data_IF_170295974814
#
_entry.id   IF_170295974814
#
_cell.length_a   1.000
_cell.length_b   1.000
_cell.length_c   1.000
_cell.angle_alpha   90.00
_cell.angle_beta   90.00
_cell.angle_gamma   90.00
#
_symmetry.space_group_name_H-M   'P 1'
#
loop_
_entity.id
_entity.type
_entity.pdbx_description
1 polymer ?
#
# COMPACT_ATOMS: atom_id res chain seq x y z
N UNK A 1 -5.07 13.84 -0.25
CA UNK A 1 -4.21 14.33 -1.75
C UNK A 1 -2.90 13.70 -2.16
N UNK A 2 -2.46 12.62 -0.83
CA UNK A 2 -1.47 11.88 -1.28
C UNK A 2 -2.12 10.69 -2.16
N UNK A 3 -3.45 10.13 -1.95
CA UNK A 3 -3.77 8.61 -2.02
C UNK A 3 -4.27 8.86 -3.72
N UNK A 4 -4.73 10.09 -4.06
CA UNK A 4 -4.44 10.39 -5.62
C UNK A 4 -3.81 9.90 -6.47
N UNK A 5 -2.51 10.29 -6.00
CA UNK A 5 -1.14 10.22 -6.76
C UNK A 5 -1.07 8.28 -7.05
N UNK A 6 -0.92 7.68 -6.07
CA UNK A 6 -0.79 6.31 -6.27
C UNK A 6 -2.12 5.52 -6.91
N UNK A 7 -2.62 6.04 -6.90
CA UNK A 7 -4.43 5.91 -7.88
C UNK A 7 -3.62 5.79 -9.53
N UNK A 8 -3.69 7.46 -9.59
CA UNK A 8 -3.10 7.55 -10.84
C UNK A 8 -1.77 6.72 -11.45
N UNK A 9 -0.86 6.17 -10.56
CA UNK A 9 -0.01 5.34 -11.56
C UNK A 9 -0.07 4.14 -11.45
N UNK A 10 -0.85 3.49 -10.56
CA UNK A 10 -1.67 2.34 -10.54
C UNK A 10 -2.60 1.84 -12.00
N UNK A 11 -2.95 3.21 -12.93
CA UNK A 11 -3.87 3.19 -13.98
C UNK A 11 -2.70 3.09 -15.44
N UNK A 12 -1.71 3.32 -15.63
CA UNK A 12 -0.47 3.24 -16.25
C UNK A 12 -0.85 2.03 -16.86
N UNK A 13 0.09 1.97 -18.10
CA UNK A 13 0.12 0.65 -19.05
C UNK A 13 1.64 0.24 -19.37
N UNK A 14 1.88 -0.86 -18.30
CA UNK A 14 2.94 -1.41 -18.37
C UNK A 14 2.82 -3.36 -18.35
N UNK A 15 4.07 -3.64 -18.82
CA UNK A 15 3.97 -5.14 -18.48
C UNK A 15 3.44 -6.04 -17.11
N UNK A 16 3.92 -5.13 -16.44
CA UNK A 16 4.04 -5.26 -14.42
C UNK A 16 2.58 -5.07 -14.53
N UNK A 17 1.72 -3.70 -14.76
CA UNK A 17 0.23 -3.38 -14.65
C UNK A 17 -0.60 -4.74 -14.83
N UNK A 18 0.06 -5.29 -16.36
CA UNK A 18 -1.22 -6.48 -16.96
C UNK A 18 -1.10 -7.52 -15.81
N UNK A 19 0.32 -7.69 -15.26
CA UNK A 19 0.36 -9.05 -14.83
C UNK A 19 -0.87 -9.28 -13.83
N UNK A 20 -0.79 -10.53 -13.92
CA UNK A 20 -2.14 -11.17 -12.68
C UNK A 20 -1.76 -10.64 -11.42
N UNK A 21 -2.91 -9.98 -10.54
CA UNK A 21 -3.14 -9.44 -9.31
C UNK A 21 -2.24 -10.21 -7.68
N UNK A 22 -2.73 -11.86 -8.14
CA UNK A 22 -2.63 -12.99 -7.26
C UNK A 22 -1.17 -13.29 -7.43
N UNK A 23 -0.49 -13.22 -8.63
CA UNK A 23 0.76 -13.77 -8.34
C UNK A 23 1.99 -13.10 -8.38
N UNK A 24 1.57 -11.46 -8.82
CA UNK A 24 2.37 -10.43 -8.03
C UNK A 24 1.91 -10.50 -6.32
N UNK A 25 0.93 -10.54 -5.68
CA UNK A 25 0.70 -10.64 -4.25
C UNK A 25 1.73 -11.62 -3.84
N UNK A 26 1.91 -12.81 -4.12
CA UNK A 26 2.71 -14.01 -3.74
C UNK A 26 3.79 -13.80 -4.11
N UNK A 27 4.49 -13.07 -5.08
CA UNK A 27 5.54 -13.20 -5.78
C UNK A 27 6.52 -11.84 -4.65
N UNK A 28 5.83 -10.93 -4.10
CA UNK A 28 6.40 -10.24 -3.33
C UNK A 28 6.03 -10.96 -1.95
N UNK A 29 5.23 -11.70 -2.09
CA UNK A 29 5.45 -12.40 -0.29
C UNK A 29 6.33 -13.09 -0.02
N UNK A 30 6.86 -14.13 -1.10
CA UNK A 30 7.98 -14.55 -1.44
C UNK A 30 9.19 -13.75 -1.06
N UNK A 31 9.28 -13.01 -1.80
CA UNK A 31 10.27 -11.74 -1.83
C UNK A 31 10.81 -11.24 -0.60
N UNK A 32 9.25 -10.73 0.49
CA UNK A 32 9.50 -10.51 1.71
C UNK A 32 10.35 -11.78 2.65
N UNK A 33 9.38 -12.50 2.54
CA UNK A 33 10.41 -13.79 3.03
C UNK A 33 11.44 -14.19 3.17
N UNK A 34 12.28 -14.20 1.88
CA UNK A 34 13.02 -14.23 0.86
C UNK A 34 14.22 -12.52 2.08
N UNK A 35 14.10 -11.50 2.11
CA UNK A 35 14.68 -10.42 2.32
C UNK A 35 14.69 -10.45 4.04
N UNK A 36 13.41 -10.82 4.58
CA UNK A 36 13.66 -11.28 6.27
C UNK A 36 14.53 -11.91 7.08
N UNK A 37 14.09 -13.38 5.82
CA UNK A 37 15.07 -14.66 6.88
C UNK A 37 16.68 -14.44 6.14
N UNK A 38 17.50 -13.19 5.36
CA UNK A 38 18.77 -13.58 4.72
C UNK A 38 19.06 -13.08 6.29
N UNK A 39 20.59 -13.82 6.43
CA UNK A 39 20.65 -12.84 7.77
C UNK A 39 22.17 -11.96 7.38
N UNK A 40 22.08 -10.64 8.84
CA UNK A 40 22.71 -10.04 8.33
C UNK A 40 24.31 -9.48 8.04
N UNK A 41 25.02 -10.22 8.11
CA UNK A 41 26.76 -10.69 7.57
C UNK A 41 27.06 -9.96 6.61
N UNK A 42 26.18 -10.31 4.98
CA UNK A 42 26.51 -9.94 4.09
C UNK A 42 26.09 -9.04 3.11
N UNK A 43 26.60 -8.28 2.93
CA UNK A 43 25.93 -7.00 1.80
C UNK A 43 25.92 -7.55 0.56
N UNK A 44 25.93 -8.51 0.23
CA UNK A 44 26.14 -8.85 -1.53
C UNK A 44 24.87 -9.50 -1.69
N UNK A 45 23.90 -9.69 -1.05
CA UNK A 45 22.46 -10.25 -0.87
C UNK A 45 21.66 -9.31 -1.32
N UNK A 46 21.83 -8.04 -0.29
CA UNK A 46 21.47 -7.04 -0.37
C UNK A 46 21.21 -6.72 -1.59
N UNK A 47 22.47 -6.31 -2.57
CA UNK A 47 22.51 -5.77 -3.61
C UNK A 47 22.05 -6.31 -4.79
N UNK A 48 21.97 -8.05 -4.51
CA UNK A 48 20.67 -8.37 -5.96
C UNK A 48 19.63 -8.01 -5.44
N UNK A 49 18.80 -7.62 -3.78
CA UNK A 49 17.46 -7.38 -3.91
C UNK A 49 17.34 -6.19 -4.61
N UNK A 50 18.10 -5.25 -4.21
CA UNK A 50 17.73 -3.93 -4.78
C UNK A 50 17.62 -3.54 -5.79
N UNK A 51 18.53 -4.86 -6.54
CA UNK A 51 18.79 -4.84 -8.30
C UNK A 51 17.79 -5.50 -8.76
N UNK A 52 16.99 -6.63 -8.05
CA UNK A 52 15.87 -7.42 -8.33
C UNK A 52 14.61 -5.91 -7.94
N UNK A 53 14.17 -5.24 -7.02
CA UNK A 53 12.65 -4.26 -7.08
C UNK A 53 13.36 -3.16 -8.16
N UNK A 54 14.36 -2.49 -8.46
CA UNK A 54 14.82 -1.29 -9.51
C UNK A 54 14.51 -1.95 -10.30
N UNK A 55 14.68 -2.88 -10.76
CA UNK A 55 14.51 -3.43 -12.40
C UNK A 55 13.12 -3.98 -12.30
N UNK A 56 12.10 -4.05 -11.71
CA UNK A 56 10.90 -4.33 -11.71
C UNK A 56 10.29 -2.94 -11.36
N UNK A 57 10.52 -2.11 -10.86
CA UNK A 57 10.14 -0.42 -11.07
C UNK A 57 10.57 0.29 -12.25
N UNK A 58 12.30 -0.19 -12.94
CA UNK A 58 12.08 0.41 -14.22
C UNK A 58 11.15 -0.10 -15.22
N UNK A 59 10.78 -1.83 -15.32
CA UNK A 59 9.97 -2.60 -16.33
C UNK A 59 8.28 -1.89 -15.65
N UNK A 60 7.88 -1.18 -14.63
CA UNK A 60 7.38 -0.65 -14.32
C UNK A 60 7.04 0.48 -14.67
N UNK A 61 8.36 1.13 -15.46
CA UNK A 61 8.08 2.93 -15.98
C UNK A 61 7.70 3.50 -15.00
N UNK A 62 7.94 3.22 -13.78
CA UNK A 62 7.39 4.06 -12.56
C UNK A 62 8.21 5.54 -12.21
N UNK A 63 8.27 6.53 -11.70
CA UNK A 63 9.36 7.62 -11.82
C UNK A 63 10.03 7.03 -10.35
N UNK A 64 11.07 6.52 -10.40
CA UNK A 64 11.39 6.40 -9.70
C UNK A 64 12.33 7.03 -8.13
N UNK A 65 12.33 8.00 -8.55
CA UNK A 65 12.74 9.50 -7.26
C UNK A 65 11.60 9.79 -6.27
N UNK A 66 10.65 10.23 -6.94
CA UNK A 66 9.23 9.82 -5.77
C UNK A 66 8.87 8.87 -5.05
N UNK A 67 9.11 7.73 -5.87
CA UNK A 67 9.09 6.08 -5.26
C UNK A 67 9.63 5.85 -4.32
N UNK A 68 11.53 6.49 -4.27
CA UNK A 68 12.46 6.26 -3.46
C UNK A 68 11.81 7.44 -2.11
N UNK A 69 11.45 8.68 -2.66
CA UNK A 69 11.16 9.04 -1.00
C UNK A 69 9.90 9.08 -0.29
N UNK A 70 8.95 8.19 -1.05
CA UNK A 70 8.14 7.48 -0.01
C UNK A 70 8.52 6.29 0.64
N UNK A 71 8.94 5.51 0.03
CA UNK A 71 9.97 4.75 0.98
C UNK A 71 10.56 5.15 1.61
N UNK A 72 11.40 6.48 1.84
CA UNK A 72 11.86 6.86 2.88
C UNK A 72 11.49 7.40 4.13
N UNK A 73 9.76 7.25 4.26
CA UNK A 73 9.46 7.73 4.97
C UNK A 73 9.12 6.63 6.49
N UNK A 74 9.98 4.98 5.72
CA UNK A 74 10.13 4.11 6.73
C UNK A 74 11.46 4.27 7.60
N UNK A 75 12.83 5.02 7.09
CA UNK A 75 13.68 5.10 7.65
C UNK A 75 13.77 5.84 9.02
N UNK A 76 13.12 6.89 9.80
CA UNK A 76 12.63 7.16 10.89
C UNK A 76 12.56 6.23 11.79
N UNK A 77 11.70 5.19 11.17
CA UNK A 77 11.02 4.21 12.48
C UNK A 77 12.17 2.78 12.20
N UNK A 78 13.26 2.58 11.05
CA UNK A 78 13.85 1.71 11.36
C UNK A 78 15.21 2.13 11.88
N UNK A 79 15.45 3.64 11.69
CA UNK A 79 16.64 4.39 12.39
C UNK A 79 16.53 4.41 13.96
N UNK A 80 15.51 4.22 14.45
CA UNK A 80 15.56 3.87 16.03
C UNK A 80 15.78 2.71 16.25
N UNK A 81 15.54 1.59 15.50
CA UNK A 81 15.71 0.17 15.56
C UNK A 81 17.57 -0.09 15.45
N UNK A 82 17.80 0.54 14.31
CA UNK A 82 19.08 0.55 13.87
C UNK A 82 20.33 1.19 15.20
N UNK A 83 20.01 2.91 15.50
CA UNK A 83 20.60 3.23 16.54
C UNK A 83 20.76 2.41 17.80
N UNK A 84 19.59 1.72 18.49
CA UNK A 84 19.39 0.79 19.24
C UNK A 84 20.28 -0.14 19.03
N UNK A 85 20.85 -1.24 17.94
CA UNK A 85 21.17 -2.24 17.50
C UNK A 85 22.96 -1.93 17.49
N UNK A 86 23.04 -0.32 17.20
CA UNK A 86 24.73 -0.09 17.41
C UNK A 86 24.94 0.35 18.71
N UNK A 87 23.98 1.00 19.58
CA UNK A 87 24.73 1.31 21.14
C UNK A 87 25.01 -0.11 21.51
N UNK A 88 24.67 -0.63 21.06
CA UNK A 88 24.76 -2.66 21.87
C UNK A 88 26.02 -3.50 20.93
N UNK A 89 26.65 -2.24 19.62
CA UNK A 89 27.77 -2.94 19.46
C UNK A 89 27.73 -3.39 18.11
N UNK A 90 26.86 -3.74 17.95
CA UNK A 90 26.28 -4.23 16.49
C UNK A 90 26.03 -3.63 15.20
N UNK A 91 26.98 -3.09 14.41
CA UNK A 91 26.55 -2.45 13.55
C UNK A 91 26.32 -3.14 12.31
N UNK A 92 26.54 -4.16 12.18
CA UNK A 92 25.93 -4.78 10.68
C UNK A 92 24.48 -5.31 11.08
N UNK A 93 24.48 -5.44 12.24
CA UNK A 93 22.52 -5.70 12.17
C UNK A 93 21.84 -4.00 12.18
N UNK A 94 22.48 -3.53 12.27
CA UNK A 94 22.11 -1.78 12.56
C UNK A 94 21.78 -1.43 10.62
N UNK A 95 23.10 -1.51 10.09
CA UNK A 95 22.71 -1.54 8.69
C UNK A 95 21.60 -2.25 8.20
N UNK A 96 21.86 -3.70 7.99
CA UNK A 96 21.30 -4.89 7.81
C UNK A 96 19.47 -4.54 8.01
N UNK A 97 18.96 -3.75 9.48
CA UNK A 97 17.51 -3.37 9.61
C UNK A 97 17.09 -2.68 8.92
N UNK A 98 18.07 -1.28 8.23
CA UNK A 98 17.82 0.05 7.85
C UNK A 98 17.56 -0.65 6.26
N UNK A 99 18.62 -1.09 5.64
CA UNK A 99 18.18 -1.92 4.29
C UNK A 99 16.84 -3.05 3.64
N UNK A 100 17.09 -3.61 4.76
CA UNK A 100 15.70 -4.89 4.64
C UNK A 100 14.69 -4.00 4.86
N UNK A 101 14.45 -3.09 6.11
CA UNK A 101 13.29 -2.22 6.06
C UNK A 101 12.85 -1.54 4.73
N UNK A 102 13.92 -0.47 3.90
CA UNK A 102 13.50 0.33 2.89
C UNK A 102 13.58 -0.62 1.23
N UNK A 103 14.27 -1.76 1.55
CA UNK A 103 13.81 -2.62 0.17
C UNK A 103 12.48 -3.10 0.42
N UNK A 104 11.85 -4.15 1.34
CA UNK A 104 10.80 -4.07 1.99
C UNK A 104 9.54 -3.20 1.66
N UNK A 105 9.79 -2.01 1.97
CA UNK A 105 8.89 -0.55 1.43
C UNK A 105 8.88 -0.20 -0.13
N UNK A 106 9.84 -0.43 -0.70
CA UNK A 106 10.09 -0.35 -1.83
C UNK A 106 9.36 -1.50 -2.68
N UNK A 107 9.43 -2.94 -2.17
CA UNK A 107 8.66 -4.10 -2.99
C UNK A 107 7.34 -3.53 -2.78
N UNK A 108 6.69 -3.66 -1.57
CA UNK A 108 5.59 -3.25 -0.99
C UNK A 108 4.84 -1.78 -2.15
N UNK A 109 5.75 -0.82 -1.61
CA UNK A 109 5.45 0.20 -3.12
C UNK A 109 5.19 -0.18 -4.59
N UNK A 110 6.11 -0.91 -5.27
CA UNK A 110 5.92 -1.22 -5.89
C UNK A 110 4.13 -1.81 -6.57
N UNK A 111 3.95 -3.00 -5.40
CA UNK A 111 2.92 -3.42 -5.90
C UNK A 111 1.05 -2.74 -5.64
N UNK A 112 1.66 -1.95 -4.65
CA UNK A 112 0.15 -1.05 -4.70
C UNK A 112 0.45 0.35 -6.07
N UNK A 113 1.74 0.81 -6.42
CA UNK A 113 1.89 1.52 -7.19
C UNK A 113 1.11 0.94 -8.52
N UNK A 114 1.65 -0.64 -8.94
CA UNK A 114 1.33 -0.93 -9.93
C UNK A 114 0.30 -1.57 -10.36
N UNK A 115 -1.08 -1.73 -9.51
CA UNK A 115 -2.38 -2.61 -8.62
C UNK A 115 -3.08 -1.76 -8.40
N UNK A 116 -4.17 -1.44 -8.94
CA UNK A 116 -5.20 -0.83 -8.41
C UNK A 116 -5.79 -1.24 -7.14
N UNK A 117 -6.62 -0.95 -5.96
CA UNK A 117 -7.02 -1.53 -4.59
C UNK A 117 -7.94 -2.15 -5.04
N UNK A 118 -9.10 -1.97 -5.96
CA UNK A 118 -10.13 -2.91 -6.09
C UNK A 118 -9.57 -4.35 -6.82
N UNK A 119 -8.67 -4.18 -7.91
CA UNK A 119 -7.65 -5.63 -8.47
C UNK A 119 -6.97 -6.52 -7.14
N UNK A 120 -6.35 -5.83 -6.24
CA UNK A 120 -5.44 -6.34 -5.08
C UNK A 120 -6.86 -7.34 -4.05
N UNK A 121 -7.53 -6.34 -3.94
CA UNK A 121 -8.64 -7.18 -2.87
C UNK A 121 -9.73 -8.08 -3.70
N UNK A 122 -9.58 -8.54 -5.18
CA UNK A 122 -9.98 -9.33 -5.51
C UNK A 122 -9.33 -10.62 -5.46
N UNK A 123 -8.03 -10.54 -5.97
CA UNK A 123 -6.96 -11.00 -5.72
C UNK A 123 -6.92 -11.61 -4.33
N UNK A 124 -6.77 -11.33 -3.44
CA UNK A 124 -6.86 -11.37 -1.62
C UNK A 124 -8.23 -12.47 -1.61
N UNK A 125 -9.29 -11.92 -2.04
CA UNK A 125 -10.71 -12.98 -1.88
C UNK A 125 -10.05 -13.91 -2.84
N UNK A 126 -9.81 -14.67 -3.90
CA UNK A 126 -9.06 -15.72 -4.57
C UNK A 126 -8.15 -16.56 -3.70
N UNK A 127 -7.31 -15.66 -3.16
CA UNK A 127 -6.30 -16.28 -2.02
C UNK A 127 -7.10 -16.54 -0.75
N UNK A 128 -8.19 -16.60 -0.48
CA UNK A 128 -8.72 -17.22 0.67
C UNK A 128 -9.27 -16.33 1.57
N UNK A 129 -9.00 -14.84 1.64
CA UNK A 129 -9.75 -13.60 1.97
C UNK A 129 -11.26 -13.84 2.47
N UNK A 130 -12.20 -13.19 3.72
CA UNK A 130 -13.55 -13.98 4.01
C UNK A 130 -14.04 -12.58 3.17
N UNK A 131 -14.84 -13.05 2.40
CA UNK A 131 -15.89 -12.34 1.51
C UNK A 131 -16.16 -11.04 1.72
N UNK A 132 -16.54 -11.01 3.24
CA UNK A 132 -17.54 -10.25 4.24
C UNK A 132 -16.17 -8.85 4.40
N UNK A 133 -15.07 -9.39 4.46
CA UNK A 133 -13.96 -8.43 4.73
C UNK A 133 -13.57 -7.64 3.05
N UNK A 134 -13.79 -8.31 2.56
CA UNK A 134 -13.61 -7.76 0.93
C UNK A 134 -14.40 -6.62 0.62
N UNK A 135 -16.06 -7.29 0.97
CA UNK A 135 -17.28 -6.04 0.77
C UNK A 135 -16.89 -4.49 1.23
N UNK A 136 -16.60 -5.31 2.73
CA UNK A 136 -16.78 -3.73 3.79
C UNK A 136 -15.70 -3.17 3.10
N UNK A 137 -14.39 -3.44 2.92
CA UNK A 137 -13.38 -3.13 2.97
C UNK A 137 -13.53 -1.84 1.23
N UNK A 138 -14.37 -2.69 -0.09
CA UNK A 138 -14.35 -2.05 -1.02
C UNK A 138 -15.67 -0.54 -0.95
N UNK A 139 -16.09 -1.22 0.06
CA UNK A 139 -17.13 -0.35 0.06
C UNK A 139 -16.71 0.86 1.04
N UNK A 140 -15.72 0.88 2.06
CA UNK A 140 -14.87 1.78 2.39
C UNK A 140 -14.09 2.73 1.37
N UNK A 141 -13.41 1.79 0.56
CA UNK A 141 -12.33 2.42 -0.51
C UNK A 141 -13.27 3.40 -1.53
N UNK A 142 -14.47 3.03 -1.52
CA UNK A 142 -15.43 3.95 -2.48
C UNK A 142 -16.04 4.62 -2.22
N UNK A 143 -16.37 5.06 -0.64
CA UNK A 143 -17.35 6.08 0.29
C UNK A 143 -16.38 6.93 0.99
N UNK A 144 -15.05 6.18 0.82
CA UNK A 144 -13.83 7.38 1.46
C UNK A 144 -13.47 8.78 0.77
N UNK A 145 -14.00 8.53 -0.96
CA UNK A 145 -13.78 9.78 -1.33
C UNK A 145 -15.11 10.72 -1.43
N UNK A 146 -16.03 9.91 -1.52
CA UNK A 146 -17.67 10.64 -1.25
C UNK A 146 -17.34 11.32 0.46
N UNK A 147 -17.08 10.99 1.46
CA UNK A 147 -16.76 11.54 2.87
C UNK A 147 -15.83 12.45 3.16
N UNK A 148 -15.15 12.28 1.97
CA UNK A 148 -13.55 13.50 2.39
C UNK A 148 -14.31 14.59 1.44
N UNK A 149 -15.15 14.63 0.38
CA UNK A 149 -15.56 15.44 -0.65
C UNK A 149 -16.61 16.43 0.30
N UNK A 150 -17.35 15.63 0.98
CA UNK A 150 -18.36 16.23 1.70
C UNK A 150 -17.58 17.05 3.39
N UNK A 151 -16.43 16.20 3.62
CA UNK A 151 -15.70 17.00 4.32
C UNK A 151 -15.25 18.46 4.01
N UNK A 152 -14.63 18.79 2.59
CA UNK A 152 -14.20 19.87 2.13
C UNK A 152 -15.14 20.59 2.25
N UNK A 153 -16.35 20.03 1.50
CA UNK A 153 -17.48 21.07 1.51
C UNK A 153 -18.30 21.98 2.81
N UNK A 154 -18.09 20.72 3.92
CA UNK A 154 -18.20 21.42 5.15
C UNK A 154 -16.98 22.47 5.42
N UNK A 155 -16.04 22.12 5.18
CA UNK A 155 -15.11 23.11 5.24
C UNK A 155 -14.91 24.32 4.64
N UNK A 156 -15.13 24.48 3.90
CA UNK A 156 -15.29 25.38 3.20
C UNK A 156 -16.55 26.22 3.47
N UNK A 157 -17.59 25.64 3.67
CA UNK A 157 -18.61 26.26 4.46
C UNK A 157 -18.57 26.95 5.84
N UNK A 158 -17.64 26.57 6.14
CA UNK A 158 -17.19 27.01 7.14
C UNK A 158 -16.88 28.29 7.64
N UNK A 159 -15.28 28.03 6.50
CA UNK A 159 -15.10 29.10 5.80
C UNK A 159 -15.56 30.30 5.93
N UNK A 160 -16.37 30.38 4.91
CA UNK A 160 -17.15 31.59 3.83
C UNK A 160 -18.30 31.94 5.50
N UNK A 161 -18.63 31.09 6.08
CA UNK A 161 -19.42 31.56 7.62
C UNK A 161 -18.18 32.38 8.63
N UNK A 162 -17.07 32.84 8.25
CA UNK A 162 -16.17 33.35 9.23
C UNK A 162 -15.77 32.22 10.45
N UNK A 163 -16.03 31.00 10.90
CA UNK A 163 -16.37 30.44 11.23
C UNK A 163 -14.17 29.71 11.81
N UNK A 164 -13.49 29.59 10.73
CA UNK A 164 -12.11 29.39 10.85
C UNK A 164 -11.25 31.21 10.42
N UNK A 165 -12.22 32.02 10.05
CA UNK A 165 -11.38 33.17 9.87
C UNK A 165 -11.16 33.81 10.85
N UNK A 166 -12.26 34.16 12.10
CA UNK A 166 -11.91 34.62 13.41
C UNK A 166 -10.43 34.34 14.47
N UNK A 167 -10.17 34.94 13.76
CA UNK A 167 -8.51 35.58 14.98
C UNK A 167 -8.22 34.65 15.30
N UNK A 168 -6.78 33.70 15.50
CA UNK A 168 -5.53 33.60 16.41
C UNK A 168 -6.40 33.30 17.61
N UNK A 169 -7.22 34.14 18.32
CA UNK A 169 -7.58 34.17 19.97
C UNK A 169 -8.56 32.60 20.30
N UNK A 170 -9.06 32.41 19.19
CA UNK A 170 -10.03 30.93 19.28
C UNK A 170 -9.03 30.21 20.28
N UNK A 171 -9.67 29.94 21.47
CA UNK A 171 -9.07 29.08 22.30
C UNK A 171 -9.34 27.28 21.56
N UNK A 172 -7.97 26.67 21.95
CA UNK A 172 -7.79 25.22 21.57
C UNK A 172 -9.25 24.46 21.86
N UNK A 173 -9.97 24.51 22.55
CA UNK A 173 -11.45 24.32 23.42
C UNK A 173 -12.62 24.35 22.31
N UNK A 174 -12.59 25.80 21.48
CA UNK A 174 -13.51 26.54 20.74
C UNK A 174 -13.21 25.52 19.33
N UNK A 175 -12.05 25.34 18.89
CA UNK A 175 -11.98 24.75 18.04
C UNK A 175 -11.99 23.16 17.90
N UNK A 176 -11.80 22.55 18.62
CA UNK A 176 -11.82 21.06 19.26
C UNK A 176 -13.42 21.26 19.47
N UNK A 177 -14.34 21.85 19.91
CA UNK A 177 -15.51 21.47 19.54
C UNK A 177 -16.18 21.53 18.77
N UNK A 178 -15.78 22.93 17.38
CA UNK A 178 -16.35 23.23 16.55
C UNK A 178 -15.95 22.09 15.55
N UNK A 179 -14.68 21.07 15.55
CA UNK A 179 -14.63 19.72 14.48
C UNK A 179 -15.11 18.63 15.27
N UNK A 180 -15.35 18.62 16.39
CA UNK A 180 -16.48 17.52 17.04
C UNK A 180 -17.78 17.46 16.62
N UNK A 181 -18.06 19.00 16.41
CA UNK A 181 -19.46 19.08 16.05
C UNK A 181 -19.43 18.96 14.26
N UNK A 182 -18.28 19.13 13.67
CA UNK A 182 -18.36 18.88 12.38
C UNK A 182 -18.13 17.31 12.35
N UNK A 183 -17.61 16.72 12.70
CA UNK A 183 -17.63 15.37 12.60
C UNK A 183 -18.67 14.59 13.30
N UNK A 184 -19.77 14.95 14.33
CA UNK A 184 -20.96 14.27 14.33
C UNK A 184 -21.47 14.62 13.55
N UNK A 185 -21.91 15.75 12.37
CA UNK A 185 -22.87 15.93 11.74
C UNK A 185 -22.18 14.93 10.38
N UNK A 186 -21.08 14.84 9.97
CA UNK A 186 -20.66 14.12 8.91
C UNK A 186 -21.08 12.34 9.35
N UNK A 187 -20.37 12.05 10.34
CA UNK A 187 -20.72 10.71 11.28
C UNK A 187 -22.67 10.17 11.18
N UNK A 188 -23.57 11.15 11.53
CA UNK A 188 -24.71 11.12 11.43
C UNK A 188 -25.41 11.06 9.61
N UNK A 189 -24.80 11.95 8.75
CA UNK A 189 -25.20 11.95 7.21
C UNK A 189 -24.43 10.78 6.67
N UNK A 190 -22.90 10.04 7.21
CA UNK A 190 -22.74 9.04 6.76
C UNK A 190 -23.76 7.86 7.24
N UNK A 191 -23.98 7.76 8.31
CA UNK A 191 -25.27 6.75 8.65
C UNK A 191 -26.32 6.37 7.98
N UNK A 192 -26.97 8.10 8.12
CA UNK A 192 -28.29 7.75 7.10
C UNK A 192 -28.01 7.56 5.40
N UNK A 193 -27.17 7.27 5.01
CA UNK A 193 -26.63 7.24 3.66
C UNK A 193 -26.29 5.79 3.73
N UNK A 194 -25.50 5.42 4.28
CA UNK A 194 -24.76 3.95 4.60
C UNK A 194 -26.54 2.85 4.65
N UNK A 195 -27.54 3.56 5.62
CA UNK A 195 -28.91 3.02 5.50
C UNK A 195 -29.73 2.80 4.45
N UNK A 196 -29.73 3.85 3.71
CA UNK A 196 -30.31 3.78 2.35
C UNK A 196 -29.83 3.36 1.03
N UNK A 197 -28.40 3.19 1.34
CA UNK A 197 -27.47 2.35 0.19
C UNK A 197 -28.25 0.77 0.44
N UNK A 198 -27.88 0.15 1.83
CA UNK A 198 -28.33 -1.09 2.28
C UNK A 198 -29.68 -1.00 1.47
N UNK A 199 -30.79 -0.58 2.61
CA UNK A 199 -31.76 -1.30 1.63
C UNK A 199 -32.13 -1.16 0.21
N UNK A 200 -31.48 0.17 -0.49
CA UNK A 200 -31.55 -0.13 -1.70
C UNK A 200 -30.92 -1.43 -2.50
N UNK A 201 -30.05 -1.54 -1.87
CA UNK A 201 -29.05 -3.18 -2.09
C UNK A 201 -30.66 -4.03 -1.53
N UNK A 202 -30.37 -4.13 -0.50
CA UNK A 202 -31.76 -5.31 -0.53
C UNK A 202 -32.88 -5.38 -1.60
N UNK A 203 -33.37 -4.17 -1.86
CA UNK A 203 -34.76 -3.99 -3.09
C UNK A 203 -34.04 -4.72 -4.20
N UNK A 204 -32.79 -4.44 -4.52
CA UNK A 204 -32.40 -5.19 -6.17
C UNK A 204 -31.40 -6.59 -5.88
N UNK A 205 -32.11 -7.27 -4.60
CA UNK A 205 -31.68 -8.29 -4.43
C UNK A 205 -30.47 -9.01 -4.21
N UNK A 206 -29.46 -7.68 -3.19
CA UNK A 206 -28.31 -8.09 -2.71
C UNK A 206 -28.33 -9.58 -2.05
N UNK A 207 -27.38 -10.26 -2.60
CA UNK A 207 -26.88 -11.81 -1.56
C UNK A 207 -25.99 -11.67 -0.73
N UNK A 208 -25.27 -10.70 -0.58
CA UNK A 208 -23.94 -10.68 0.12
C UNK A 208 -23.01 -10.19 -0.80
N UNK A 209 -23.14 -10.46 -2.01
CA UNK A 209 -21.93 -10.73 -3.37
C UNK A 209 -22.12 -9.68 -4.39
N UNK A 210 -20.90 -8.63 -4.01
CA UNK A 210 -20.40 -7.63 -5.46
C UNK A 210 -20.10 -8.21 -6.31
N UNK A 211 -21.11 -8.70 -7.45
CA UNK A 211 -20.44 -9.21 -8.88
C UNK A 211 -19.60 -8.21 -9.70
N UNK A 212 -18.74 -8.37 -10.32
CA UNK A 212 -17.91 -7.22 -10.98
C UNK A 212 -18.87 -7.60 -12.66
N UNK A 213 -18.93 -6.49 -13.10
CA UNK A 213 -19.72 -6.16 -14.51
C UNK A 213 -18.52 -6.96 -15.54
N UNK A 214 -17.22 -6.63 -15.31
CA UNK A 214 -16.09 -6.95 -16.72
C UNK A 214 -15.10 -7.47 -15.47
N UNK A 215 -14.66 -8.95 -15.72
CA UNK A 215 -13.59 -9.47 -15.38
C UNK A 215 -12.80 -9.70 -16.34
N UNK A 216 -11.53 -8.62 -16.59
CA UNK A 216 -10.42 -8.98 -17.89
C UNK A 216 -9.93 -10.50 -17.68
N UNK A 217 -9.75 -11.29 -18.98
CA UNK A 217 -9.19 -12.23 -18.66
C UNK A 217 -7.87 -12.66 -18.47
N UNK A 218 -7.70 -13.24 -17.30
CA UNK A 218 -6.27 -13.08 -16.88
C UNK A 218 -5.50 -14.16 -18.28
N UNK A 219 -4.80 -13.50 -18.56
CA UNK A 219 -4.07 -14.33 -19.86
C UNK A 219 -2.85 -14.80 -19.05
N UNK A 220 -2.37 -16.02 -18.57
CA UNK A 220 -1.05 -16.74 -18.19
C UNK A 220 -0.06 -16.17 -18.55
N UNK A 221 0.20 -15.62 -19.73
CA UNK A 221 1.44 -15.29 -20.52
C UNK A 221 1.85 -14.16 -19.51
N UNK A 222 0.90 -12.94 -19.27
CA UNK A 222 1.43 -11.72 -18.65
C UNK A 222 1.75 -12.02 -16.66
N UNK A 223 1.80 -13.83 -16.41
CA UNK A 223 2.31 -13.63 -14.88
C UNK A 223 3.39 -14.22 -14.56
N UNK A 224 4.68 -14.17 -15.92
CA UNK A 224 5.74 -14.88 -15.88
C UNK A 224 6.58 -14.06 -15.20
N UNK A 225 6.71 -12.64 -15.10
CA UNK A 225 7.38 -11.73 -14.53
C UNK A 225 7.57 -11.44 -12.77
N UNK A 226 6.25 -11.48 -12.15
CA UNK A 226 6.02 -11.99 -11.09
C UNK A 226 6.61 -13.20 -10.53
N UNK A 227 6.64 -14.01 -10.95
CA UNK A 227 6.95 -15.33 -11.19
C UNK A 227 9.19 -15.37 -11.28
N UNK A 228 8.78 -14.74 -12.23
CA UNK A 228 10.28 -14.54 -12.28
C UNK A 228 11.36 -14.27 -11.18
N UNK A 229 10.91 -12.45 -10.82
CA UNK A 229 10.98 -12.24 -9.40
C UNK A 229 11.11 -13.00 -8.36
N UNK A 230 10.19 -13.63 -7.73
CA UNK A 230 10.18 -15.02 -6.71
C UNK A 230 11.15 -15.67 -7.30
N UNK A 231 11.48 -16.37 -8.14
CA UNK A 231 12.16 -17.37 -8.62
C UNK A 231 13.80 -16.57 -8.50
N UNK A 232 13.79 -15.47 -8.89
CA UNK A 232 15.12 -14.70 -8.61
C UNK A 232 15.41 -14.58 -7.49
N UNK A 233 14.39 -14.26 -6.41
CA UNK A 233 14.62 -13.95 -5.13
C UNK A 233 14.76 -15.46 -4.27
N UNK A 234 14.18 -16.20 -4.66
CA UNK A 234 14.73 -17.64 -3.71
C UNK A 234 15.75 -18.14 -4.23
N UNK A 235 16.56 -17.93 -5.97
CA UNK A 235 17.22 -18.47 -6.02
C UNK A 235 19.02 -17.78 -5.43
N UNK A 236 18.52 -15.95 -5.18
CA UNK A 236 19.57 -15.69 -4.24
C UNK A 236 19.90 -16.32 -3.04
N UNK A 237 18.28 -16.23 -2.00
CA UNK A 237 18.61 -17.01 -0.86
C UNK A 237 19.32 -18.35 -0.79
N UNK A 238 19.00 -19.01 -1.51
CA UNK A 238 19.32 -20.60 -2.05
C UNK A 238 20.79 -20.80 -2.26
N UNK A 239 21.65 -19.09 -2.82
CA UNK A 239 22.72 -19.78 -3.32
C UNK A 239 23.40 -19.35 -1.90
N UNK A 240 22.82 -18.32 -0.88
CA UNK A 240 22.91 -18.01 0.10
C UNK A 240 23.35 -19.40 1.37
N UNK A 241 22.44 -19.63 1.18
CA UNK A 241 22.46 -20.81 2.17
C UNK A 241 22.73 -22.20 2.21
N UNK A 242 23.43 -22.29 0.55
CA UNK A 242 24.83 -23.04 0.21
C UNK A 242 26.00 -22.71 0.36
N UNK A 243 26.18 -21.91 0.94
CA UNK A 243 27.42 -21.53 1.85
C UNK A 243 28.30 -20.97 0.22
N UNK A 244 27.66 -20.87 -0.70
CA UNK A 244 28.42 -20.05 -1.93
C UNK A 244 29.36 -18.41 -1.56
N UNK A 245 30.31 -18.42 -0.99
CA UNK A 245 30.98 -17.18 -0.90
C UNK A 245 31.18 -16.15 -2.15
N UNK A 246 30.60 -15.59 -2.42
CA UNK A 246 30.75 -14.70 -3.64
C UNK A 246 32.37 -13.98 -3.74
N UNK A 247 33.04 -13.84 -4.34
CA UNK A 247 34.54 -12.96 -4.40
C UNK A 247 34.28 -11.87 -4.36
N UNK A 248 34.21 -10.98 -3.76
CA UNK A 248 34.79 -9.76 -4.38
C UNK A 248 36.35 -9.49 -4.25
#
# INVERSE_FOLDING_TARGET
VHHVVLDEWSRRESPVHRAEPRMKILGIFVYLVCVATTPSVELAPFTAYVLLVVSGIGLAKLPLFPLMARAAVVLPFSGVFAAVSALAGDTERAAAVVVKSYVSALAVLLLVATTPLPRLLRAAERLGAPRMVIVVVQFLYRYLFVISEQAQHMRQAARCRGELGRKRSSGWRTRFRAAAGALAVLFGRSYERASAIHQAMLARGFDGRVRPLSVPPARVTDSWLPVAGALAAVVVRVVQAGGFQWPL
#
